data_IF_429314493677
#
_entry.id   IF_429314493677
#
_cell.length_a   1.000
_cell.length_b   1.000
_cell.length_c   1.000
_cell.angle_alpha   90.00
_cell.angle_beta   90.00
_cell.angle_gamma   90.00
#
_symmetry.space_group_name_H-M   'P 1'
#
loop_
_entity.id
_entity.type
_entity.pdbx_description
1 polymer ?
#
# COMPACT_ATOMS: atom_id res chain seq x y z
N UNK A 1 23.82 -54.08 -16.41
CA UNK A 1 22.64 -53.78 -17.32
C UNK A 1 23.05 -52.99 -18.75
N UNK A 2 23.77 -51.80 -18.71
CA UNK A 2 24.47 -51.15 -20.17
C UNK A 2 25.29 -52.42 -20.82
N UNK A 3 26.19 -53.00 -20.30
CA UNK A 3 27.10 -53.71 -20.99
C UNK A 3 26.28 -54.64 -22.33
N UNK A 4 25.33 -55.57 -21.22
CA UNK A 4 24.30 -56.34 -22.36
C UNK A 4 24.11 -55.86 -23.50
N UNK A 5 22.99 -54.57 -22.79
CA UNK A 5 22.02 -53.51 -23.86
C UNK A 5 23.04 -53.00 -25.16
N UNK A 6 24.25 -52.46 -24.19
CA UNK A 6 25.02 -52.22 -25.46
C UNK A 6 26.02 -53.34 -26.55
N UNK A 7 26.31 -54.33 -26.43
CA UNK A 7 26.99 -55.41 -26.88
C UNK A 7 25.84 -56.33 -27.75
N UNK A 8 23.72 -55.78 -27.77
CA UNK A 8 22.85 -56.27 -28.20
C UNK A 8 22.40 -55.31 -29.30
N UNK A 9 22.61 -53.88 -28.72
CA UNK A 9 22.32 -53.02 -30.39
C UNK A 9 23.53 -52.31 -30.78
N UNK A 10 24.62 -52.23 -30.30
CA UNK A 10 25.47 -51.82 -30.81
C UNK A 10 25.95 -50.31 -30.35
N UNK A 11 25.18 -50.09 -29.19
CA UNK A 11 24.96 -48.29 -28.73
C UNK A 11 26.25 -48.46 -27.40
N UNK A 12 26.38 -47.10 -27.04
CA UNK A 12 27.32 -46.80 -25.91
C UNK A 12 26.47 -46.01 -24.66
N UNK A 13 25.71 -46.80 -24.14
CA UNK A 13 25.12 -46.12 -22.71
C UNK A 13 25.75 -46.66 -21.55
N UNK A 14 25.45 -45.30 -20.61
CA UNK A 14 25.83 -45.73 -19.29
C UNK A 14 24.84 -46.42 -18.27
N UNK A 15 25.57 -47.08 -17.45
CA UNK A 15 24.44 -47.71 -16.34
C UNK A 15 23.80 -46.06 -15.69
N UNK A 16 24.08 -45.32 -15.47
CA UNK A 16 23.11 -44.47 -15.08
C UNK A 16 22.19 -43.93 -15.94
N UNK A 17 22.25 -43.42 -16.98
CA UNK A 17 21.63 -43.29 -18.16
C UNK A 17 20.41 -44.23 -18.52
N UNK A 18 20.60 -45.39 -18.53
CA UNK A 18 19.79 -46.70 -18.46
C UNK A 18 18.64 -46.65 -17.32
N UNK A 19 19.43 -46.20 -15.89
CA UNK A 19 18.60 -46.20 -14.80
C UNK A 19 17.36 -45.25 -14.69
N UNK A 20 17.67 -43.87 -15.49
CA UNK A 20 17.09 -43.24 -15.57
C UNK A 20 16.29 -43.35 -16.21
N UNK A 21 16.82 -43.72 -17.74
CA UNK A 21 15.39 -44.12 -18.57
C UNK A 21 14.15 -45.06 -18.15
N UNK A 22 14.75 -45.83 -17.38
CA UNK A 22 13.80 -47.05 -16.64
C UNK A 22 13.39 -46.67 -15.24
N UNK A 23 13.63 -45.66 -14.65
CA UNK A 23 12.80 -44.99 -13.85
C UNK A 23 11.66 -43.91 -14.44
N UNK A 24 12.25 -43.02 -15.62
CA UNK A 24 11.31 -42.21 -15.95
C UNK A 24 10.50 -42.94 -17.06
N UNK A 25 10.31 -43.88 -17.31
CA UNK A 25 9.31 -45.04 -18.48
C UNK A 25 8.51 -45.95 -17.46
N UNK A 26 8.49 -45.94 -15.95
CA UNK A 26 8.11 -46.80 -14.95
C UNK A 26 8.38 -48.07 -15.55
N UNK A 27 9.81 -48.59 -15.89
CA UNK A 27 10.07 -50.06 -15.71
C UNK A 27 10.43 -50.46 -14.20
N UNK A 28 10.70 -49.46 -13.12
CA UNK A 28 11.39 -50.23 -12.55
C UNK A 28 10.21 -49.97 -11.15
N UNK A 29 9.38 -49.76 -11.37
CA UNK A 29 7.99 -49.92 -10.61
C UNK A 29 8.12 -48.86 -9.38
N UNK A 30 8.46 -47.68 -9.63
CA UNK A 30 8.54 -46.43 -8.65
C UNK A 30 8.65 -45.27 -9.66
N UNK A 31 7.18 -44.68 -9.38
CA UNK A 31 7.01 -43.73 -10.70
C UNK A 31 7.79 -42.32 -10.20
N UNK A 32 9.15 -42.26 -11.48
CA UNK A 32 10.18 -41.16 -10.85
C UNK A 32 9.56 -39.80 -12.23
N UNK A 33 7.93 -39.74 -11.75
CA UNK A 33 7.12 -38.55 -12.40
C UNK A 33 7.92 -37.05 -12.23
N UNK A 34 8.45 -36.70 -11.22
CA UNK A 34 8.81 -35.19 -11.09
C UNK A 34 8.31 -34.62 -10.59
N UNK A 35 6.80 -35.13 -9.74
CA UNK A 35 5.93 -34.59 -9.41
C UNK A 35 5.61 -35.13 -7.62
N UNK A 36 5.21 -34.03 -6.84
CA UNK A 36 4.57 -34.50 -5.28
C UNK A 36 3.57 -35.54 -5.51
N UNK A 37 4.33 -36.45 -4.67
CA UNK A 37 3.63 -37.38 -4.72
C UNK A 37 1.90 -37.05 -3.47
N UNK A 38 0.57 -37.21 -3.78
CA UNK A 38 -0.40 -37.11 -3.22
C UNK A 38 -0.47 -37.33 -1.45
N UNK A 39 -0.48 -36.45 -1.10
CA UNK A 39 0.00 -36.83 0.89
C UNK A 39 1.13 -36.86 0.99
N UNK A 40 1.74 -36.71 0.52
CA UNK A 40 3.76 -36.41 1.15
C UNK A 40 3.67 -35.67 1.85
N UNK A 41 4.33 -35.19 2.52
CA UNK A 41 4.52 -33.94 3.70
C UNK A 41 5.91 -33.68 2.95
N UNK A 42 6.15 -32.24 2.47
CA UNK A 42 7.36 -31.27 2.16
C UNK A 42 8.22 -31.69 3.44
N UNK A 43 9.34 -31.44 2.95
CA UNK A 43 10.50 -31.66 3.65
C UNK A 43 10.82 -30.51 4.39
N UNK A 44 10.18 -29.01 4.72
CA UNK A 44 9.65 -28.42 6.04
C UNK A 44 8.61 -28.35 6.02
N UNK A 45 7.33 -29.38 5.70
CA UNK A 45 6.26 -29.23 6.70
C UNK A 45 6.53 -29.13 8.18
N UNK A 46 5.92 -28.42 9.03
CA UNK A 46 6.39 -27.77 10.28
C UNK A 46 7.22 -26.84 10.59
N UNK A 47 7.87 -26.17 9.20
CA UNK A 47 9.66 -25.57 9.96
C UNK A 47 9.14 -23.89 9.07
N UNK A 48 8.67 -23.37 10.07
CA UNK A 48 8.48 -21.87 10.12
C UNK A 48 9.73 -21.03 10.23
N UNK A 49 10.27 -20.80 9.32
CA UNK A 49 11.63 -20.00 9.51
C UNK A 49 12.85 -20.66 10.09
N UNK A 50 12.75 -21.84 8.68
CA UNK A 50 13.92 -22.62 8.62
C UNK A 50 15.09 -22.04 8.23
N UNK A 51 15.36 -21.05 7.52
CA UNK A 51 16.67 -20.17 7.78
C UNK A 51 16.36 -19.15 9.12
N UNK A 52 17.27 -19.82 10.20
CA UNK A 52 17.52 -18.44 11.12
C UNK A 52 17.86 -17.18 10.56
N UNK A 53 17.99 -16.00 11.84
CA UNK A 53 18.29 -15.07 10.97
C UNK A 53 19.58 -14.89 10.60
N UNK A 54 19.80 -14.37 9.54
CA UNK A 54 21.15 -14.55 9.26
C UNK A 54 21.74 -13.02 9.29
N UNK A 55 23.17 -12.55 8.44
CA UNK A 55 23.77 -11.54 8.74
C UNK A 55 22.68 -10.60 8.23
N UNK A 56 21.91 -10.40 7.09
CA UNK A 56 20.68 -9.65 6.34
C UNK A 56 19.68 -9.56 7.65
N UNK A 57 19.36 -10.55 8.73
CA UNK A 57 18.05 -10.40 8.83
C UNK A 57 18.31 -8.63 9.76
N UNK A 58 17.14 -8.64 10.04
CA UNK A 58 16.79 -7.25 10.54
C UNK A 58 16.77 -7.96 12.34
N UNK A 59 17.33 -7.09 12.81
CA UNK A 59 17.46 -7.22 14.38
C UNK A 59 16.22 -6.57 15.27
N UNK A 60 15.89 -6.99 16.42
CA UNK A 60 14.72 -6.11 17.10
C UNK A 60 14.82 -5.10 17.39
N UNK A 61 14.35 -4.24 17.12
CA UNK A 61 14.88 -2.45 17.54
C UNK A 61 15.67 -1.69 16.57
N UNK A 62 16.09 -1.98 15.52
CA UNK A 62 16.66 -1.86 14.61
C UNK A 62 15.79 -0.50 13.86
N UNK A 63 16.38 0.57 13.58
CA UNK A 63 15.44 2.11 13.41
C UNK A 63 16.53 2.58 12.09
N UNK A 64 15.15 2.10 11.13
CA UNK A 64 16.38 2.85 9.59
C UNK A 64 16.55 4.07 9.98
N UNK A 65 17.85 4.47 8.99
CA UNK A 65 18.64 5.55 9.49
C UNK A 65 17.51 6.61 8.88
N UNK A 66 16.46 6.41 7.94
CA UNK A 66 15.76 7.80 7.42
C UNK A 66 14.94 8.13 8.49
N UNK A 67 14.74 7.51 9.59
CA UNK A 67 13.29 7.82 10.63
C UNK A 67 13.48 8.95 10.67
N UNK A 68 12.30 9.49 10.80
CA UNK A 68 12.12 11.37 11.42
C UNK A 68 11.83 11.47 13.01
N UNK A 69 12.26 12.52 13.04
CA UNK A 69 11.58 12.67 14.80
C UNK A 69 10.22 13.15 14.14
N UNK A 70 9.02 12.65 15.55
CA UNK A 70 8.25 13.03 15.99
C UNK A 70 7.45 14.57 15.41
N UNK A 71 6.64 14.79 14.99
CA UNK A 71 6.19 16.09 13.90
C UNK A 71 7.01 16.67 12.85
N UNK A 72 7.98 15.87 12.55
CA UNK A 72 8.67 15.91 11.41
C UNK A 72 6.98 16.04 10.22
N UNK A 73 7.81 17.27 9.08
CA UNK A 73 6.61 17.51 8.25
C UNK A 73 6.85 17.03 6.53
N UNK A 74 6.17 16.79 5.93
CA UNK A 74 6.69 16.29 4.32
C UNK A 74 5.61 16.91 4.18
N UNK A 75 6.09 16.81 2.66
CA UNK A 75 4.85 17.29 1.61
C UNK A 75 4.29 16.15 0.41
N UNK A 76 3.49 15.90 0.52
CA UNK A 76 3.18 14.70 -0.36
C UNK A 76 3.47 15.12 -2.14
N UNK A 77 3.99 14.37 -2.41
CA UNK A 77 4.37 14.36 -4.40
C UNK A 77 3.58 14.42 -4.95
N UNK A 78 2.50 13.58 -4.91
CA UNK A 78 1.09 13.04 -5.41
C UNK A 78 0.04 14.45 -5.49
N UNK A 79 -0.43 14.62 -4.08
CA UNK A 79 -1.33 15.56 -4.23
C UNK A 79 -1.07 17.24 -3.56
N UNK A 80 0.30 17.32 -3.09
CA UNK A 80 0.70 18.27 -2.83
C UNK A 80 0.34 18.90 -1.34
N UNK A 81 -0.21 18.39 -0.60
CA UNK A 81 -0.61 18.09 1.12
C UNK A 81 0.65 18.20 2.02
N UNK A 82 1.12 18.93 2.83
CA UNK A 82 1.98 18.39 3.79
C UNK A 82 1.20 17.74 5.17
N UNK A 83 1.88 16.84 5.51
CA UNK A 83 2.00 15.53 6.46
C UNK A 83 2.48 16.04 7.56
N UNK A 84 1.86 15.66 8.52
CA UNK A 84 2.81 15.67 10.41
C UNK A 84 2.69 14.01 10.86
N UNK A 85 4.06 13.30 10.96
CA UNK A 85 4.42 12.84 11.98
C UNK A 85 3.63 12.53 13.17
N UNK A 86 2.56 11.74 13.43
CA UNK A 86 2.07 11.60 15.08
C UNK A 86 2.30 10.67 16.16
N UNK A 87 2.72 9.74 15.50
CA UNK A 87 3.46 8.69 15.98
C UNK A 87 5.11 8.05 15.79
N UNK A 88 5.60 7.67 16.82
CA UNK A 88 7.29 6.97 16.76
C UNK A 88 7.20 5.62 16.56
N UNK A 89 6.33 4.77 17.03
CA UNK A 89 6.85 3.42 16.76
C UNK A 89 5.82 2.63 15.49
N UNK A 90 4.97 3.57 15.30
CA UNK A 90 4.70 3.15 13.57
C UNK A 90 3.78 4.08 13.26
N UNK A 91 4.87 4.95 12.36
CA UNK A 91 4.98 5.94 11.91
C UNK A 91 3.70 6.52 11.01
N UNK A 92 3.00 7.19 11.66
CA UNK A 92 1.38 7.41 10.85
C UNK A 92 1.19 9.13 10.72
N UNK A 93 1.69 9.34 9.32
CA UNK A 93 1.21 10.27 8.74
C UNK A 93 0.14 10.83 8.37
N UNK A 94 -0.66 11.89 9.35
CA UNK A 94 -1.81 12.33 9.01
C UNK A 94 -1.96 14.06 8.43
N UNK A 95 -2.92 14.67 7.60
CA UNK A 95 -2.91 16.08 7.13
C UNK A 95 -2.68 16.35 8.08
N UNK A 96 -1.93 17.53 7.54
CA UNK A 96 -1.26 18.85 8.82
C UNK A 96 -2.61 19.52 9.28
N UNK A 97 -3.54 19.85 7.97
CA UNK A 97 -4.66 21.00 8.21
C UNK A 97 -5.55 20.16 8.96
N UNK A 98 -5.75 18.49 8.78
CA UNK A 98 -6.88 18.05 9.65
C UNK A 98 -6.59 18.23 11.14
N UNK A 99 -4.82 17.83 11.04
CA UNK A 99 -4.69 17.65 12.96
C UNK A 99 -4.90 18.62 13.50
N UNK A 100 -4.47 20.30 12.47
CA UNK A 100 -4.42 21.51 13.18
C UNK A 100 -5.47 22.11 13.58
N UNK A 101 -7.10 21.45 12.74
CA UNK A 101 -8.34 21.89 12.85
C UNK A 101 -8.69 21.02 14.27
N UNK A 102 -8.38 19.93 14.63
CA UNK A 102 -8.82 19.05 15.44
C UNK A 102 -8.52 20.03 16.77
N UNK A 103 -7.11 19.90 16.26
CA UNK A 103 -6.01 20.37 17.90
C UNK A 103 -7.17 21.72 18.13
N UNK A 104 -7.99 22.83 17.15
CA UNK A 104 -8.26 23.84 17.98
C UNK A 104 -9.47 23.98 17.74
N UNK A 105 -10.79 23.96 16.85
CA UNK A 105 -12.08 23.66 16.80
C UNK A 105 -12.80 22.13 16.72
N UNK A 106 -12.03 20.97 17.37
CA UNK A 106 -12.85 19.86 17.26
C UNK A 106 -12.31 18.89 16.63
N UNK A 107 -13.51 17.68 16.97
CA UNK A 107 -13.47 16.65 15.80
C UNK A 107 -14.21 16.91 14.64
N UNK A 108 -14.00 16.59 13.44
CA UNK A 108 -14.48 16.93 11.94
C UNK A 108 -15.91 15.68 11.95
N UNK A 109 -16.49 16.32 11.61
CA UNK A 109 -17.85 15.12 11.64
C UNK A 109 -18.11 14.58 9.99
N UNK A 110 -18.75 13.50 10.52
CA UNK A 110 -18.73 12.75 9.38
C UNK A 110 -19.49 13.82 7.95
N UNK A 111 -19.03 13.02 6.82
CA UNK A 111 -19.25 14.08 5.76
C UNK A 111 -18.65 15.48 5.90
N UNK A 112 -17.97 15.81 6.25
CA UNK A 112 -17.62 17.31 6.41
C UNK A 112 -16.22 17.02 5.72
N UNK A 113 -15.23 18.31 5.10
CA UNK A 113 -13.91 18.10 4.88
C UNK A 113 -13.29 19.42 4.52
N UNK A 114 -12.11 19.87 5.23
CA UNK A 114 -11.56 21.00 5.32
C UNK A 114 -10.83 21.03 3.95
N UNK A 115 -11.29 22.66 3.71
CA UNK A 115 -11.00 23.46 2.17
C UNK A 115 -10.05 24.32 2.66
N UNK A 116 -8.96 24.56 1.75
CA UNK A 116 -8.33 25.87 2.06
C UNK A 116 -8.45 26.94 0.80
N UNK A 117 -9.36 27.88 1.80
CA UNK A 117 -9.78 29.30 1.24
C UNK A 117 -9.15 29.85 0.17
N UNK A 118 -7.51 29.96 0.35
CA UNK A 118 -6.83 30.46 -1.12
C UNK A 118 -6.45 29.29 -1.76
N UNK A 119 -6.80 28.61 -1.68
CA UNK A 119 -6.03 27.24 -2.41
C UNK A 119 -4.81 26.59 -2.42
N UNK A 120 -4.21 27.57 -1.63
CA UNK A 120 -2.49 27.01 -1.24
C UNK A 120 -2.70 26.15 -0.17
N UNK A 121 -2.34 24.49 -0.73
CA UNK A 121 -1.67 23.48 0.56
C UNK A 121 -0.93 23.98 1.56
N UNK A 122 -0.13 24.62 0.79
CA UNK A 122 1.49 24.82 2.01
C UNK A 122 0.52 25.71 2.87
N UNK A 123 -0.36 27.00 2.94
CA UNK A 123 -0.62 27.70 3.95
C UNK A 123 -1.75 26.84 4.47
N UNK A 124 -0.94 26.52 6.07
CA UNK A 124 -2.13 26.12 6.82
C UNK A 124 -2.38 26.91 8.54
N UNK A 125 -2.78 27.92 7.86
CA UNK A 125 -2.83 28.67 9.07
C UNK A 125 -4.56 28.43 9.19
N UNK A 126 -5.00 28.67 10.40
CA UNK A 126 -6.69 28.28 11.02
C UNK A 126 -7.83 29.08 10.29
N UNK A 127 -7.32 30.23 10.18
CA UNK A 127 -8.15 31.34 9.40
C UNK A 127 -8.40 30.86 7.53
N UNK A 128 -7.07 30.46 7.39
CA UNK A 128 -7.44 29.73 5.86
C UNK A 128 -7.91 28.88 5.83
N UNK A 129 -8.48 28.19 7.07
CA UNK A 129 -9.05 26.80 7.11
C UNK A 129 -10.84 26.65 6.85
N UNK A 130 -11.12 26.13 6.26
CA UNK A 130 -13.10 26.15 6.02
C UNK A 130 -13.50 24.62 6.19
N UNK A 131 -14.39 24.42 6.99
CA UNK A 131 -15.30 23.38 7.48
C UNK A 131 -16.16 23.54 5.79
N UNK A 132 -16.63 22.55 5.54
CA UNK A 132 -17.58 22.28 4.45
C UNK A 132 -18.02 21.18 4.32
N UNK A 133 -19.62 21.21 4.06
CA UNK A 133 -20.36 19.42 4.03
C UNK A 133 -19.59 19.07 2.20
N UNK A 134 -20.01 17.34 2.37
CA UNK A 134 -19.64 16.99 0.97
C UNK A 134 -20.80 17.47 -0.24
N UNK A 135 -21.57 17.84 0.28
CA UNK A 135 -23.03 18.17 -0.16
C UNK A 135 -22.23 19.58 -1.08
N UNK A 136 -21.89 20.75 -0.07
CA UNK A 136 -21.59 21.92 -0.37
C UNK A 136 -20.35 21.88 -1.32
N UNK A 137 -19.26 21.08 -1.13
CA UNK A 137 -18.32 20.81 -2.09
C UNK A 137 -18.73 20.44 -3.33
N UNK A 138 -19.51 19.67 -3.63
CA UNK A 138 -20.09 18.89 -4.45
C UNK A 138 -21.00 19.97 -5.40
N UNK A 139 -21.65 20.91 -4.68
CA UNK A 139 -22.48 22.10 -5.42
C UNK A 139 -21.88 23.42 -5.99
N UNK A 140 -19.88 23.55 -4.96
CA UNK A 140 -19.33 24.04 -5.49
C UNK A 140 -18.52 23.61 -6.77
N UNK A 141 -18.43 22.47 -7.15
CA UNK A 141 -17.68 21.87 -8.18
C UNK A 141 -18.43 21.52 -9.62
N UNK A 142 -19.82 21.67 -9.37
CA UNK A 142 -20.55 21.76 -10.39
C UNK A 142 -20.95 23.07 -10.83
N UNK A 143 -21.32 23.86 -9.82
CA UNK A 143 -21.90 25.69 -10.69
C UNK A 143 -20.45 26.67 -10.24
N UNK A 144 -19.33 26.37 -9.33
CA UNK A 144 -18.32 27.63 -9.39
C UNK A 144 -17.03 26.63 -9.73
N UNK A 145 -17.07 25.54 -10.34
CA UNK A 145 -15.78 25.16 -11.01
C UNK A 145 -14.83 25.98 -12.05
N UNK A 146 -15.51 26.91 -12.58
CA UNK A 146 -14.79 27.54 -13.63
C UNK A 146 -14.15 28.98 -12.85
N UNK A 147 -14.86 29.46 -11.89
CA UNK A 147 -15.26 30.34 -11.42
C UNK A 147 -13.89 30.58 -9.81
N UNK A 148 -13.91 29.57 -9.45
CA UNK A 148 -12.73 29.20 -8.56
C UNK A 148 -11.46 29.54 -8.93
N UNK A 149 -10.85 30.36 -7.94
CA UNK A 149 -9.41 30.84 -8.25
C UNK A 149 -9.02 30.94 -7.04
N UNK A 150 -7.65 31.49 -6.26
CA UNK A 150 -7.57 31.49 -5.45
C UNK A 150 -8.29 32.88 -4.74
N UNK A 151 -8.95 33.93 -5.30
CA UNK A 151 -8.95 34.78 -4.69
C UNK A 151 -10.57 35.13 -4.66
N UNK A 152 -11.74 34.44 -5.37
CA UNK A 152 -12.75 34.11 -5.30
C UNK A 152 -13.40 32.85 -5.07
N UNK A 153 -12.76 31.77 -4.50
CA UNK A 153 -13.25 30.44 -3.98
C UNK A 153 -13.20 30.62 -2.78
N UNK A 154 -13.24 31.63 -1.42
CA UNK A 154 -14.00 32.03 -0.48
C UNK A 154 -15.25 32.03 -0.62
N UNK A 155 -15.74 32.97 -1.83
CA UNK A 155 -16.78 33.28 -2.18
C UNK A 155 -18.16 32.32 -2.37
N UNK A 156 -17.27 31.63 -3.45
CA UNK A 156 -17.48 30.15 -4.50
C UNK A 156 -18.62 29.36 -2.89
N UNK A 157 -17.49 29.22 -2.22
CA UNK A 157 -17.79 27.95 -0.99
C UNK A 157 -18.98 28.53 0.29
N UNK A 158 -18.96 30.13 0.12
CA UNK A 158 -20.22 30.77 1.01
C UNK A 158 -21.48 30.72 0.12
N UNK A 159 -21.21 31.18 -1.35
CA UNK A 159 -22.33 30.69 -2.15
C UNK A 159 -22.93 29.61 -2.15
N UNK A 160 -22.05 28.63 -2.47
CA UNK A 160 -22.60 27.13 -2.15
C UNK A 160 -23.44 26.38 -0.61
N UNK A 161 -22.86 27.15 0.47
CA UNK A 161 -23.15 27.26 1.65
C UNK A 161 -24.84 27.39 1.55
N UNK A 162 -24.96 28.82 0.77
CA UNK A 162 -25.88 29.53 0.72
C UNK A 162 -27.35 28.78 -0.04
N UNK A 163 -26.67 28.61 -1.24
CA UNK A 163 -27.36 27.72 -2.08
C UNK A 163 -28.12 26.24 -1.45
N UNK A 164 -27.38 25.65 -0.81
CA UNK A 164 -27.85 24.01 0.38
C UNK A 164 -29.03 24.96 1.50
N UNK A 165 -28.71 25.96 2.15
CA UNK A 165 -29.22 26.33 3.05
C UNK A 165 -30.58 26.63 2.63
N UNK A 166 -30.78 27.48 1.65
CA UNK A 166 -31.51 27.75 0.90
C UNK A 166 -33.02 26.58 0.31
N UNK A 167 -31.93 25.53 -0.36
CA UNK A 167 -32.58 24.33 -0.68
C UNK A 167 -33.42 23.55 0.12
N UNK A 168 -32.66 23.42 1.64
CA UNK A 168 -33.12 22.85 2.73
C UNK A 168 -34.53 23.37 3.65
N UNK A 169 -34.85 24.58 3.22
CA UNK A 169 -36.04 25.83 3.76
C UNK A 169 -37.20 26.00 2.69
N UNK A 170 -37.00 25.66 1.25
CA UNK A 170 -37.88 25.37 0.78
C UNK A 170 -38.63 23.86 0.74
#
# INVERSE_FOLDING_TARGET
>A
MAEKFNAKFGENRTNDSMQRWCSKNNFLGVPNTGRFIKGQSAWNDGKTGYMGANATSFKKGNVPHNTKPLFSERTCAKDGYVLIKIREEHPQFVLKHRWLWEQVKGPIPENHKIVFINEDKTDIRIDNLMLVSDAELAVKNIKFSKVSNAETNETCLLLSKLHIAAKKVA
#
